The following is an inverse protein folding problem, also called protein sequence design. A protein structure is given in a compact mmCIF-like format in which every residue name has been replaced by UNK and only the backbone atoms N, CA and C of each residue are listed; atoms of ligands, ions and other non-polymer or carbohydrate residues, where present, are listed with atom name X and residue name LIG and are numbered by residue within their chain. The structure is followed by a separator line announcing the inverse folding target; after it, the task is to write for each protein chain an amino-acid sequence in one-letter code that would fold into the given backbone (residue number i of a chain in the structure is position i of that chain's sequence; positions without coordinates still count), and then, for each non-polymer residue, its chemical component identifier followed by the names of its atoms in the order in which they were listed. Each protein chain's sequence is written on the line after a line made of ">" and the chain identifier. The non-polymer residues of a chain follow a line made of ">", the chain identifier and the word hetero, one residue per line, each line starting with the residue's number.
data_IF_289240959117
#
_entry.id   IF_289240959117
#
_cell.length_a   1.000
_cell.length_b   1.000
_cell.length_c   1.000
_cell.angle_alpha   90.00
_cell.angle_beta   90.00
_cell.angle_gamma   90.00
#
_symmetry.space_group_name_H-M   'P 1'
#
loop_
_entity.id
_entity.type
_entity.pdbx_description
1 polymer ?
#
# COMPACT_ATOMS: atom_id res chain seq x y z
N UNK A 1 -1.29 11.13 22.26
CA UNK A 1 -1.19 11.49 20.74
C UNK A 1 0.11 10.80 20.59
N UNK A 2 -0.10 9.82 19.24
CA UNK A 2 0.87 8.79 18.92
C UNK A 2 1.58 9.37 17.66
N UNK A 3 2.81 9.17 18.01
CA UNK A 3 4.21 9.73 16.97
C UNK A 3 4.26 9.10 15.89
N UNK A 4 3.90 10.15 14.47
CA UNK A 4 4.25 9.43 13.19
C UNK A 4 5.55 9.04 12.78
N UNK A 5 5.95 8.64 11.84
CA UNK A 5 7.40 8.53 11.23
C UNK A 5 7.67 9.40 10.40
N UNK A 6 6.70 10.47 9.56
CA UNK A 6 6.24 11.18 8.66
C UNK A 6 5.81 12.25 9.19
N UNK A 7 6.10 13.93 8.84
CA UNK A 7 5.18 14.43 9.05
C UNK A 7 4.71 15.26 7.57
N UNK A 8 3.51 14.93 7.32
CA UNK A 8 3.02 15.56 5.74
C UNK A 8 3.36 17.07 6.00
N UNK A 9 3.63 17.29 4.22
CA UNK A 9 3.93 18.99 4.32
C UNK A 9 2.75 19.73 4.55
N UNK A 10 1.62 19.35 3.94
CA UNK A 10 0.27 19.70 4.67
C UNK A 10 -0.53 18.97 5.23
N UNK A 11 -0.86 19.08 6.36
CA UNK A 11 -1.78 18.43 7.41
C UNK A 11 -3.30 18.38 7.10
N UNK A 12 -3.96 19.70 6.08
CA UNK A 12 -5.01 19.65 5.92
C UNK A 12 -5.39 18.93 4.37
N UNK A 13 -4.25 18.67 3.77
CA UNK A 13 -4.51 17.86 2.76
C UNK A 13 -4.08 16.32 2.25
N UNK A 14 -3.31 15.96 3.67
CA UNK A 14 -3.32 14.76 4.54
C UNK A 14 -4.32 13.89 5.19
N UNK A 15 -4.25 12.49 4.45
CA UNK A 15 -4.81 11.52 5.25
C UNK A 15 -4.22 10.85 6.23
N UNK A 16 -4.02 9.83 7.33
CA UNK A 16 -3.28 9.18 7.99
C UNK A 16 -4.05 8.12 8.21
N UNK A 17 -3.33 7.17 8.08
CA UNK A 17 -4.06 5.87 8.44
C UNK A 17 -2.85 5.16 9.68
N UNK A 18 -3.01 4.50 10.98
CA UNK A 18 -2.63 3.37 11.59
C UNK A 18 -3.31 2.25 12.32
N UNK A 19 -1.76 1.04 11.76
CA UNK A 19 -2.31 -0.40 12.39
C UNK A 19 -1.33 -0.38 13.63
N UNK A 20 -1.42 -0.79 14.56
CA UNK A 20 -1.12 -1.06 16.06
C UNK A 20 -0.84 -2.64 16.55
N UNK A 21 0.51 -3.41 16.46
CA UNK A 21 0.33 -4.90 17.17
C UNK A 21 -0.44 -5.97 16.31
N UNK A 22 -0.33 -5.86 14.66
CA UNK A 22 -0.75 -6.36 13.67
C UNK A 22 0.42 -7.61 13.82
N UNK A 23 -0.75 -8.96 13.97
CA UNK A 23 -0.27 -10.40 13.53
C UNK A 23 0.60 -10.72 12.58
N UNK A 24 1.43 -9.86 11.76
CA UNK A 24 1.53 -10.27 10.19
C UNK A 24 3.17 -10.09 10.35
N UNK A 25 3.69 -10.84 9.18
CA UNK A 25 5.12 -10.66 9.11
C UNK A 25 5.69 -9.33 8.67
N UNK A 26 6.50 -8.84 9.63
CA UNK A 26 7.15 -7.25 9.08
C UNK A 26 8.16 -7.44 8.04
N UNK A 27 8.32 -8.75 7.52
CA UNK A 27 9.23 -8.58 5.90
C UNK A 27 8.66 -8.57 4.96
N UNK A 28 7.23 -9.48 4.92
CA UNK A 28 6.93 -9.03 4.02
C UNK A 28 5.74 -7.86 3.51
N UNK A 29 5.50 -7.70 4.93
CA UNK A 29 4.46 -6.21 4.76
C UNK A 29 5.16 -4.86 4.61
N UNK A 30 6.66 -5.00 4.72
CA UNK A 30 7.72 -4.10 4.46
C UNK A 30 7.33 -3.94 2.91
N UNK A 31 7.90 -4.93 2.30
CA UNK A 31 8.26 -5.08 0.73
C UNK A 31 6.87 -5.07 0.00
N UNK A 32 6.12 -5.00 0.39
CA UNK A 32 4.20 -4.59 -0.29
C UNK A 32 4.30 -3.52 0.10
N UNK A 33 4.54 -2.83 1.39
CA UNK A 33 4.27 -1.42 1.48
C UNK A 33 5.22 -0.63 0.78
N UNK A 34 6.16 -0.81 0.36
CA UNK A 34 7.14 -0.09 -0.83
C UNK A 34 6.98 -0.28 -2.27
N UNK A 35 6.22 -1.73 -2.41
CA UNK A 35 5.42 -1.87 -3.95
C UNK A 35 4.72 -0.59 -4.19
N UNK A 36 4.31 -0.11 -2.95
CA UNK A 36 2.89 0.43 -3.86
C UNK A 36 3.36 2.56 -3.45
N UNK A 37 4.38 2.22 -2.94
CA UNK A 37 4.77 4.10 -2.38
C UNK A 37 4.93 4.58 -3.65
N UNK A 38 4.40 6.01 -3.42
CA UNK A 38 4.20 6.89 -4.44
C UNK A 38 3.36 6.32 -5.79
N UNK A 39 2.74 5.51 -5.33
CA UNK A 39 0.92 5.06 -6.62
C UNK A 39 -0.01 6.35 -6.04
N UNK A 40 -0.94 6.24 -6.70
CA UNK A 40 -2.10 6.53 -7.26
C UNK A 40 -3.36 5.91 -6.45
N UNK A 41 -3.50 6.25 -5.13
CA UNK A 41 -4.50 5.15 -4.29
C UNK A 41 -5.03 4.05 -5.18
N UNK A 42 -6.15 4.84 -5.93
CA UNK A 42 -7.33 3.63 -7.32
C UNK A 42 -6.44 2.89 -7.63
N UNK A 43 -4.86 3.25 -8.52
CA UNK A 43 -3.77 2.44 -9.18
C UNK A 43 -3.26 1.26 -8.02
N UNK A 44 -3.02 1.46 -6.60
CA UNK A 44 -2.52 0.60 -5.28
C UNK A 44 -3.59 -0.19 -5.43
N UNK A 45 -4.97 -0.04 -5.11
CA UNK A 45 -5.69 -1.22 -4.88
C UNK A 45 -6.19 -1.70 -5.98
N UNK A 46 -6.75 -1.48 -7.11
CA UNK A 46 -6.48 -2.50 -7.99
C UNK A 46 -5.19 -3.59 -7.83
N UNK A 47 -3.92 -3.17 -8.10
CA UNK A 47 -2.92 -3.84 -7.85
C UNK A 47 -2.44 -4.99 -6.66
N UNK A 48 -3.19 -4.55 -5.69
CA UNK A 48 -3.61 -5.13 -4.64
C UNK A 48 -3.90 -6.52 -4.23
N UNK A 49 -5.62 -6.37 -5.18
CA UNK A 49 -6.17 -7.73 -5.79
C UNK A 49 -5.66 -8.69 -6.61
N UNK A 50 -5.21 -8.00 -7.68
CA UNK A 50 -4.89 -8.57 -8.58
C UNK A 50 -3.35 -9.07 -8.02
N UNK A 51 -2.83 -8.79 -7.36
CA UNK A 51 -1.77 -9.72 -6.38
C UNK A 51 -2.56 -10.74 -5.32
N UNK A 52 -3.46 -10.51 -4.57
CA UNK A 52 -4.26 -11.40 -3.96
C UNK A 52 -5.15 -12.89 -5.06
N UNK A 53 -5.34 -12.38 -6.70
CA UNK A 53 -5.65 -12.79 -8.09
C UNK A 53 -4.45 -13.89 -8.22
N UNK A 54 -3.03 -13.71 -7.60
CA UNK A 54 -1.97 -13.95 -8.19
C UNK A 54 -1.52 -13.16 -9.81
N UNK A 55 -2.04 -12.86 -10.44
CA UNK A 55 -1.63 -11.98 -11.35
C UNK A 55 -0.49 -11.15 -11.61
N UNK A 56 -0.43 -10.49 -10.67
CA UNK A 56 1.05 -9.73 -10.57
C UNK A 56 1.37 -10.37 -8.78
N UNK A 57 2.31 -9.65 -9.03
CA UNK A 57 3.78 -10.35 -8.02
C UNK A 57 4.12 -9.30 -6.84
N UNK A 58 4.12 -9.24 -5.57
CA UNK A 58 4.96 -8.14 -4.71
C UNK A 58 6.50 -8.90 -4.98
N UNK A 59 7.07 -7.39 -5.48
CA UNK A 59 8.73 -7.63 -6.02
C UNK A 59 9.50 -7.69 -4.24
N UNK A 60 10.60 -8.34 -4.13
CA UNK A 60 11.35 -8.43 -2.84
C UNK A 60 12.91 -8.50 -3.01
N UNK A 61 13.09 -7.00 -2.47
CA UNK A 61 14.07 -6.27 -2.83
C UNK A 61 15.17 -6.40 -2.00
N UNK A 62 14.68 -5.95 -0.78
CA UNK A 62 15.62 -6.32 0.87
C UNK A 62 15.96 -7.56 0.98
N UNK A 63 14.50 -7.65 1.65
CA UNK A 63 14.76 -9.87 2.24
C UNK A 63 14.47 -10.57 1.18
N UNK A 64 15.02 -10.54 0.76
CA UNK A 64 15.02 -12.11 -0.83
C UNK A 64 16.14 -12.96 -0.77
N UNK A 65 16.89 -13.31 0.36
CA UNK A 65 17.68 -13.97 0.37
C UNK A 65 16.93 -15.62 0.50
N UNK A 66 16.03 -16.36 0.84
CA UNK A 66 15.35 -17.66 0.57
C UNK A 66 13.70 -17.57 -0.13
N UNK A 67 14.10 -17.10 -0.93
CA UNK A 67 12.46 -16.72 -1.92
C UNK A 67 12.85 -17.51 -3.34
N UNK A 68 11.96 -17.79 -3.69
CA UNK A 68 11.85 -18.38 -5.07
C UNK A 68 12.00 -17.60 -5.87
N UNK A 69 11.85 -17.66 -7.57
CA UNK A 69 12.00 -17.02 -8.41
C UNK A 69 10.75 -16.84 -9.38
N UNK A 70 10.03 -15.68 -9.66
CA UNK A 70 8.89 -15.89 -10.60
C UNK A 70 9.24 -14.26 -11.60
N UNK A 71 8.73 -14.87 -13.01
CA UNK A 71 8.38 -14.34 -14.21
C UNK A 71 7.93 -13.00 -13.83
N UNK A 72 6.93 -13.29 -13.27
CA UNK A 72 6.00 -11.58 -12.54
C UNK A 72 7.23 -10.87 -12.33
N UNK A 73 8.21 -11.05 -11.62
CA UNK A 73 8.92 -10.10 -11.17
C UNK A 73 9.46 -9.01 -12.22
N UNK A 74 9.97 -9.53 -13.38
CA UNK A 74 10.29 -8.24 -13.94
C UNK A 74 10.04 -7.28 -14.75
N UNK A 75 8.53 -7.15 -14.45
CA UNK A 75 8.22 -5.88 -14.73
C UNK A 75 8.48 -4.92 -13.54
N UNK A 76 9.13 -5.29 -12.35
CA UNK A 76 9.41 -4.52 -11.25
C UNK A 76 11.27 -4.40 -11.30
N UNK A 77 12.11 -5.23 -12.58
CA UNK A 77 13.61 -5.27 -12.85
C UNK A 77 13.79 -6.22 -11.22
N UNK A 78 13.19 -7.12 -10.41
CA UNK A 78 13.58 -7.83 -9.40
C UNK A 78 13.33 -9.65 -10.24
N UNK A 79 14.15 -10.42 -9.98
CA UNK A 79 14.54 -11.87 -10.45
C UNK A 79 13.14 -12.77 -9.27
N UNK A 80 13.37 -12.02 -8.04
CA UNK A 80 12.43 -13.00 -6.86
C UNK A 80 11.37 -11.83 -6.25
N UNK A 81 9.71 -12.37 -6.51
CA UNK A 81 8.75 -12.42 -6.24
C UNK A 81 7.78 -13.11 -5.14
N UNK A 82 6.98 -12.77 -4.67
CA UNK A 82 6.31 -13.46 -3.75
C UNK A 82 4.61 -13.06 -3.57
N UNK A 83 3.55 -13.75 -3.52
CA UNK A 83 2.11 -13.19 -3.18
C UNK A 83 1.55 -13.45 -1.11
N UNK A 84 2.46 -12.41 -0.47
CA UNK A 84 2.26 -12.37 1.19
C UNK A 84 0.39 -12.38 1.19
N UNK A 85 -0.24 -12.44 0.61
CA UNK A 85 -1.93 -12.88 1.31
C UNK A 85 -2.51 -11.93 2.49
N UNK A 86 -1.63 -12.53 3.37
CA UNK A 86 -2.02 -11.84 4.60
C UNK A 86 -1.68 -10.19 4.67
N UNK A 87 -0.40 -9.85 4.22
CA UNK A 87 0.42 -8.75 4.56
C UNK A 87 -0.72 -7.60 3.55
N UNK A 88 -0.95 -7.89 2.19
CA UNK A 88 -1.59 -7.51 1.39
C UNK A 88 -3.14 -6.97 2.02
N UNK A 89 -3.79 -8.11 2.62
CA UNK A 89 -5.40 -7.49 2.80
C UNK A 89 -5.17 -6.89 4.35
N UNK A 90 -3.92 -6.53 5.12
CA UNK A 90 -3.88 -5.65 5.79
C UNK A 90 -3.63 -4.15 5.41
N UNK A 91 -2.57 -4.13 4.08
CA UNK A 91 -2.37 -3.13 3.68
C UNK A 91 -3.88 -2.21 3.10
N UNK A 92 -4.52 -2.89 2.54
CA UNK A 92 -5.91 -2.96 1.62
C UNK A 92 -6.91 -2.14 2.71
N UNK A 93 -6.78 -2.49 3.86
CA UNK A 93 -7.63 -2.76 4.94
C UNK A 93 -7.25 -1.00 5.30
N UNK A 94 -5.45 -0.79 5.33
CA UNK A 94 -5.37 0.37 5.68
C UNK A 94 -5.70 1.71 5.12
N UNK A 95 -5.40 1.12 3.60
CA UNK A 95 -5.72 1.89 2.69
C UNK A 95 -7.02 2.56 2.63
N UNK A 96 -8.47 1.76 2.82
CA UNK A 96 -9.57 1.97 2.89
C UNK A 96 -9.81 3.01 3.99
N UNK A 97 -9.38 2.71 5.24
CA UNK A 97 -9.39 3.19 6.43
C UNK A 97 -8.94 5.19 6.34
N UNK A 98 -7.31 5.19 5.45
CA UNK A 98 -7.12 6.51 5.25
C UNK A 98 -8.32 7.45 4.05
N UNK A 99 -8.70 6.68 3.42
CA UNK A 99 -9.47 6.96 2.26
C UNK A 99 -10.90 7.59 3.24
N UNK A 100 -11.49 6.63 4.23
CA UNK A 100 -12.79 7.52 5.04
C UNK A 100 -12.52 8.42 6.00
N UNK A 101 -11.08 8.44 6.37
CA UNK A 101 -10.49 9.99 6.76
C UNK A 101 -10.03 11.27 5.80
N UNK A 102 -9.62 10.64 4.69
CA UNK A 102 -9.90 12.02 3.64
C UNK A 102 -11.44 12.20 3.48
N UNK A 103 -12.21 11.64 3.46
CA UNK A 103 -13.46 12.01 3.54
C UNK A 103 -13.79 12.88 4.50
N UNK A 104 -13.87 12.34 5.86
CA UNK A 104 -14.35 13.19 6.91
C UNK A 104 -13.45 14.36 7.17
N UNK A 105 -12.11 14.82 6.61
CA UNK A 105 -11.53 15.52 6.96
C UNK A 105 -11.77 16.55 5.11
N UNK A 106 -12.52 16.06 4.56
CA UNK A 106 -13.29 17.03 3.43
C UNK A 106 -11.81 17.53 2.15
N UNK A 107 -10.86 16.32 2.18
CA UNK A 107 -9.89 16.60 1.22
C UNK A 107 -10.33 16.17 -0.39
N UNK A 108 -11.90 15.48 -0.12
CA UNK A 108 -12.22 14.88 -1.56
C UNK A 108 -12.53 15.92 -2.73
N UNK A 109 -13.54 16.35 -1.32
CA UNK A 109 -14.78 16.97 -2.21
C UNK A 109 -14.61 18.50 -2.25
N UNK A 110 -13.38 19.00 -2.53
CA UNK A 110 -13.12 20.35 -3.10
C UNK A 110 -13.21 20.13 -4.51
N UNK A 111 -12.69 19.20 -5.64
CA UNK A 111 -12.95 18.72 -6.42
C UNK A 111 -14.11 18.63 -7.49
N UNK A 112 -14.75 18.16 -6.89
CA UNK A 112 -16.47 17.87 -7.48
C UNK A 112 -17.57 18.71 -7.09
N UNK A 113 -17.15 20.06 -6.76
CA UNK A 113 -17.59 21.68 -6.94
C UNK A 113 -17.42 22.32 -8.09
N UNK A 114 -16.53 22.15 -8.60
CA UNK A 114 -16.37 23.12 -10.11
C UNK A 114 -16.43 22.12 -11.63
N UNK A 115 -17.23 21.00 -11.63
CA UNK A 115 -18.00 20.52 -12.77
C UNK A 115 -19.29 20.54 -12.88
N UNK A 116 -19.70 22.01 -12.98
CA UNK A 116 -21.46 22.30 -13.73
C UNK A 116 -21.21 22.76 -15.19
#
# INVERSE_FOLDING_TARGET
>A
MTRYASTPANPEKSAVAKGSYLRVSFKNTRETAQAIKGWNLQKAKIYLEQVLDHQRAIPFRRFNSSIGRTPQGKEFGVTKARWPAKSVKFIQGLLVNAESNAEVCTITSHYNMFQS
#
